data_IF_734806731900
#
_entry.id   IF_734806731900
#
_cell.length_a   1.000
_cell.length_b   1.000
_cell.length_c   1.000
_cell.angle_alpha   90.00
_cell.angle_beta   90.00
_cell.angle_gamma   90.00
#
_symmetry.space_group_name_H-M   'P 1'
#
loop_
_entity.id
_entity.type
_entity.pdbx_description
1 polymer ?
#
# COMPACT_ATOMS: atom_id res chain seq x y z
N UNK A 1 3.22 -33.63 3.25
CA UNK A 1 1.94 -33.23 2.59
C UNK A 1 0.85 -32.26 3.30
N UNK A 2 0.52 -32.83 4.05
CA UNK A 2 -0.56 -32.10 5.10
C UNK A 2 -0.74 -31.06 5.56
N UNK A 3 1.03 -30.59 6.31
CA UNK A 3 0.94 -30.01 6.93
C UNK A 3 1.46 -28.18 5.44
N UNK A 4 1.85 -28.84 4.72
CA UNK A 4 2.11 -27.81 3.75
C UNK A 4 0.99 -27.26 2.76
N UNK A 5 -0.21 -27.69 2.86
CA UNK A 5 -1.87 -27.53 2.70
C UNK A 5 -2.57 -26.73 3.56
N UNK A 6 -2.06 -26.81 4.90
CA UNK A 6 -2.61 -26.32 5.85
C UNK A 6 -2.35 -24.44 5.47
N UNK A 7 -0.86 -24.68 5.49
CA UNK A 7 0.13 -23.30 5.86
C UNK A 7 -0.40 -22.56 4.52
N UNK A 8 -0.63 -23.12 3.23
CA UNK A 8 -1.17 -22.28 2.30
C UNK A 8 -2.81 -21.64 2.37
N UNK A 9 -3.77 -22.93 2.87
CA UNK A 9 -4.93 -22.14 3.31
C UNK A 9 -5.41 -21.38 4.17
N UNK A 10 -4.28 -21.45 5.29
CA UNK A 10 -4.03 -20.18 6.24
C UNK A 10 -3.50 -18.90 5.79
N UNK A 11 -2.68 -19.08 4.81
CA UNK A 11 -2.45 -17.72 4.05
C UNK A 11 -2.99 -17.42 3.44
N UNK A 12 -4.01 -18.01 2.97
CA UNK A 12 -5.15 -17.78 2.03
C UNK A 12 -5.81 -16.72 2.81
N UNK A 13 -6.58 -17.31 3.72
CA UNK A 13 -7.25 -16.78 5.05
C UNK A 13 -6.82 -15.27 5.39
N UNK A 14 -5.70 -15.16 5.86
CA UNK A 14 -4.76 -13.90 6.12
C UNK A 14 -4.71 -12.61 5.12
N UNK A 15 -4.82 -13.60 3.55
CA UNK A 15 -4.86 -13.09 2.62
C UNK A 15 -6.73 -12.08 2.24
N UNK A 16 -7.09 -12.84 2.77
CA UNK A 16 -8.58 -12.43 2.89
C UNK A 16 -8.85 -11.39 3.51
N UNK A 17 -8.31 -11.07 4.55
CA UNK A 17 -7.99 -10.26 5.53
C UNK A 17 -7.57 -9.00 5.16
N UNK A 18 -6.38 -9.34 4.53
CA UNK A 18 -5.57 -8.01 3.52
C UNK A 18 -6.68 -7.02 2.93
N UNK A 19 -7.18 -8.25 1.72
CA UNK A 19 -7.95 -7.85 0.53
C UNK A 19 -9.49 -7.15 1.47
N UNK A 20 -10.05 -7.77 2.33
CA UNK A 20 -10.72 -6.66 2.43
C UNK A 20 -10.45 -5.26 3.25
N UNK A 21 -9.49 -5.39 4.39
CA UNK A 21 -8.91 -4.41 5.42
C UNK A 21 -8.72 -3.37 4.39
N UNK A 22 -7.76 -3.59 2.81
CA UNK A 22 -7.47 -2.31 2.11
C UNK A 22 -8.64 -1.73 1.18
N UNK A 23 -9.76 -3.04 1.03
CA UNK A 23 -10.83 -2.60 0.58
C UNK A 23 -11.61 -1.15 1.60
N UNK A 24 -11.62 -2.07 2.49
CA UNK A 24 -12.55 -0.92 3.47
C UNK A 24 -11.94 0.56 3.61
N UNK A 25 -10.40 0.00 3.86
CA UNK A 25 -9.57 1.24 3.62
C UNK A 25 -9.76 2.56 2.51
N UNK A 26 -9.86 2.42 1.30
CA UNK A 26 -10.10 2.58 0.03
C UNK A 26 -11.47 3.22 0.41
N UNK A 27 -12.59 2.44 0.50
CA UNK A 27 -14.23 3.27 0.93
C UNK A 27 -14.05 3.96 1.70
N UNK A 28 -13.44 3.87 2.86
CA UNK A 28 -13.41 4.62 4.46
C UNK A 28 -12.65 6.28 3.69
N UNK A 29 -11.68 6.17 2.98
CA UNK A 29 -10.94 7.56 2.68
C UNK A 29 -11.74 8.07 1.29
N UNK A 30 -12.10 7.33 0.32
CA UNK A 30 -13.35 7.88 -0.45
C UNK A 30 -14.79 8.74 0.24
N UNK A 31 -15.14 7.96 1.17
CA UNK A 31 -16.64 8.40 2.06
C UNK A 31 -16.00 9.91 2.78
N UNK A 32 -14.63 9.36 2.96
CA UNK A 32 -13.83 10.74 4.23
C UNK A 32 -13.69 11.85 2.97
N UNK A 33 -13.47 11.74 1.91
CA UNK A 33 -13.07 12.72 0.50
C UNK A 33 -14.21 13.54 0.48
N UNK A 34 -13.44 14.99 0.14
CA UNK A 34 -14.39 16.12 -0.23
C UNK A 34 -14.65 16.88 1.35
N UNK A 35 -14.98 16.17 2.55
CA UNK A 35 -15.38 16.19 3.60
C UNK A 35 -13.73 16.70 5.06
N UNK A 36 -13.00 15.67 4.35
CA UNK A 36 -11.96 15.64 5.04
C UNK A 36 -10.90 16.27 4.21
N UNK A 37 -9.89 17.07 4.57
CA UNK A 37 -8.54 17.05 3.87
C UNK A 37 -7.49 15.51 3.80
N UNK A 38 -7.01 15.45 2.42
CA UNK A 38 -6.34 14.54 2.81
C UNK A 38 -5.05 14.28 3.77
N UNK A 39 -4.65 15.16 4.20
CA UNK A 39 -3.69 15.09 5.09
C UNK A 39 -4.36 15.22 7.00
N UNK A 40 -5.63 15.48 6.84
CA UNK A 40 -6.68 14.79 7.82
C UNK A 40 -6.81 13.60 8.09
N UNK A 41 -7.10 13.09 6.99
CA UNK A 41 -7.17 11.51 7.04
C UNK A 41 -5.94 11.01 7.66
N UNK A 42 -4.54 11.40 6.79
CA UNK A 42 -3.38 10.88 7.10
C UNK A 42 -3.37 10.80 8.76
N UNK A 43 -3.33 11.81 9.21
CA UNK A 43 -3.42 12.28 10.68
C UNK A 43 -3.92 11.59 11.85
N UNK A 44 -5.73 11.67 11.53
CA UNK A 44 -6.69 10.60 12.48
C UNK A 44 -6.03 9.05 12.56
N UNK A 45 -6.04 8.80 11.01
CA UNK A 45 -5.36 7.46 10.64
C UNK A 45 -3.90 7.24 11.56
N UNK A 46 -3.14 8.13 11.82
CA UNK A 46 -1.88 7.74 12.63
C UNK A 46 -2.08 8.11 14.05
N UNK A 47 -3.12 8.67 14.48
CA UNK A 47 -3.88 8.61 16.39
C UNK A 47 -4.27 7.15 16.44
N UNK A 48 -4.80 6.80 15.47
CA UNK A 48 -6.07 5.64 15.53
C UNK A 48 -4.86 4.38 15.62
N UNK A 49 -3.44 5.09 14.95
CA UNK A 49 -2.28 3.43 14.80
C UNK A 49 -1.78 3.82 16.19
N UNK A 50 -1.38 5.23 16.53
CA UNK A 50 -0.36 5.23 17.62
C UNK A 50 -1.07 4.77 19.13
N UNK A 51 -2.89 5.07 19.27
CA UNK A 51 -3.33 4.22 20.17
C UNK A 51 -3.52 2.60 20.12
N UNK A 52 -3.72 2.43 18.87
CA UNK A 52 -3.37 0.62 18.65
C UNK A 52 -1.93 -0.11 19.03
N UNK A 53 -0.96 0.93 18.64
CA UNK A 53 0.38 0.49 18.83
C UNK A 53 1.10 0.61 20.20
N UNK A 54 0.36 1.55 20.72
CA UNK A 54 0.95 2.13 22.28
C UNK A 54 0.01 1.08 23.16
N UNK A 55 -0.65 0.95 22.69
CA UNK A 55 -2.06 -0.25 23.38
C UNK A 55 -1.27 -1.81 23.83
N UNK A 56 -0.34 -2.37 22.74
CA UNK A 56 0.29 -3.26 22.45
C UNK A 56 1.47 -3.59 22.91
N UNK A 57 2.35 -2.33 22.83
CA UNK A 57 3.57 -1.83 23.55
C UNK A 57 3.02 -2.05 24.85
N UNK A 58 1.70 -1.41 25.91
CA UNK A 58 2.08 -1.30 27.10
C UNK A 58 1.71 -3.18 27.52
N UNK A 59 0.64 -3.57 26.64
CA UNK A 59 0.70 -4.78 27.21
C UNK A 59 1.85 -5.92 27.07
N UNK A 60 2.92 -4.93 26.06
CA UNK A 60 4.28 -5.93 25.53
C UNK A 60 5.63 -5.32 26.43
N UNK A 61 6.43 -5.32 25.76
CA UNK A 61 7.51 -4.93 26.00
C UNK A 61 7.99 -3.57 25.43
N UNK A 62 8.29 -2.27 26.38
CA UNK A 62 8.24 -1.47 25.47
C UNK A 62 9.94 -0.69 25.33
N UNK A 63 10.46 -1.78 25.69
CA UNK A 63 12.63 -1.49 25.42
C UNK A 63 12.33 -1.67 23.90
N UNK A 64 11.77 -2.24 23.12
CA UNK A 64 11.87 -2.96 21.80
C UNK A 64 11.76 -1.77 20.64
N UNK A 65 11.13 -0.55 21.39
CA UNK A 65 11.02 0.93 20.68
C UNK A 65 12.45 1.25 20.14
N UNK A 66 13.53 0.62 21.09
CA UNK A 66 14.97 1.55 20.88
C UNK A 66 15.60 0.69 19.68
N UNK A 67 15.54 1.54 18.67
CA UNK A 67 15.96 1.51 17.45
C UNK A 67 17.25 2.36 17.15
N UNK A 68 18.44 1.62 16.87
CA UNK A 68 19.75 2.51 16.44
C UNK A 68 19.94 2.82 14.72
N UNK A 69 18.30 2.34 14.37
CA UNK A 69 18.18 3.33 13.07
C UNK A 69 17.39 4.40 12.48
N UNK A 70 16.84 5.00 13.29
CA UNK A 70 16.28 6.53 13.44
C UNK A 70 15.88 7.26 12.18
N UNK A 71 17.18 7.68 11.54
CA UNK A 71 17.37 8.21 9.90
C UNK A 71 16.80 7.60 8.73
N UNK A 72 16.92 6.44 9.09
CA UNK A 72 16.41 5.30 8.12
C UNK A 72 14.74 5.02 8.33
N UNK A 73 14.42 4.95 9.65
CA UNK A 73 12.96 5.23 10.00
C UNK A 73 12.46 6.52 9.82
N UNK A 74 13.06 7.79 9.70
CA UNK A 74 12.41 8.73 9.28
C UNK A 74 12.42 8.94 7.64
N UNK A 75 13.72 8.58 7.16
CA UNK A 75 13.09 8.40 5.19
C UNK A 75 12.52 7.40 5.33
N UNK A 76 12.00 6.37 5.97
CA UNK A 76 11.03 5.59 5.45
C UNK A 76 9.89 6.00 5.75
N UNK A 77 9.66 6.70 6.56
CA UNK A 77 8.17 7.46 6.80
C UNK A 77 7.92 8.57 6.28
N UNK A 78 8.88 9.23 6.00
CA UNK A 78 8.60 10.25 5.17
C UNK A 78 8.12 9.89 3.67
N UNK A 79 8.87 8.80 3.75
CA UNK A 79 8.69 8.33 1.71
C UNK A 79 7.20 8.04 2.17
N UNK A 80 7.03 6.92 3.41
CA UNK A 80 5.53 5.98 3.00
C UNK A 80 4.17 7.63 3.44
N UNK A 81 4.67 8.54 3.94
CA UNK A 81 3.67 9.45 3.97
C UNK A 81 3.28 10.08 2.45
N UNK A 82 4.36 10.38 1.96
CA UNK A 82 3.75 10.82 0.83
C UNK A 82 3.33 9.88 -0.06
N UNK A 83 3.52 8.51 -0.25
CA UNK A 83 2.60 7.34 -0.88
C UNK A 83 1.72 7.00 -0.67
N UNK A 84 1.20 7.31 0.91
CA UNK A 84 -0.34 7.60 1.05
C UNK A 84 -0.72 8.80 0.52
N UNK A 85 -0.33 9.81 0.40
CA UNK A 85 -0.65 11.67 0.68
C UNK A 85 -1.04 11.15 -1.04
N UNK A 86 -0.22 10.77 -2.06
CA UNK A 86 -0.58 10.65 -2.98
C UNK A 86 -2.03 9.20 -3.47
N UNK A 87 -2.10 8.57 -2.93
CA UNK A 87 -3.09 7.34 -2.78
C UNK A 87 -4.05 8.21 -2.73
N UNK A 88 -4.24 8.44 -0.76
CA UNK A 88 -5.78 8.88 -0.62
C UNK A 88 -5.89 10.30 -1.51
N UNK A 89 -5.45 10.80 -1.93
CA UNK A 89 -5.53 12.10 -2.99
C UNK A 89 -6.00 11.66 -4.06
N UNK A 90 -5.30 10.02 -4.67
CA UNK A 90 -6.15 9.93 -5.76
C UNK A 90 -7.41 8.96 -5.34
N UNK A 91 -7.98 8.55 -4.74
CA UNK A 91 -8.62 7.77 -4.09
C UNK A 91 -10.08 8.57 -4.21
N UNK A 92 -9.79 10.22 -3.72
CA UNK A 92 -10.41 11.15 -4.22
C UNK A 92 -10.99 11.74 -5.07
N UNK A 93 -10.21 11.26 -6.52
CA UNK A 93 -10.44 12.11 -7.68
C UNK A 93 -10.88 11.20 -8.57
N UNK A 94 -10.03 10.19 -8.43
CA UNK A 94 -10.02 9.60 -9.37
C UNK A 94 -10.57 7.83 -9.71
N UNK A 95 -11.27 7.32 -10.25
CA UNK A 95 -11.68 6.21 -10.16
C UNK A 95 -11.00 5.01 -9.33
N UNK A 96 -11.65 4.38 -8.09
CA UNK A 96 -10.74 3.66 -7.35
C UNK A 96 -10.30 2.62 -8.54
N UNK A 97 -10.70 1.34 -9.74
CA UNK A 97 -9.68 0.70 -9.98
C UNK A 97 -8.74 1.41 -10.73
N UNK A 98 -8.69 2.28 -10.75
CA UNK A 98 -7.65 2.99 -11.39
C UNK A 98 -5.86 3.44 -10.72
N UNK A 99 -6.93 3.52 -9.31
CA UNK A 99 -5.65 4.20 -8.26
C UNK A 99 -5.36 2.92 -8.11
N UNK A 100 -6.08 1.91 -8.28
CA UNK A 100 -5.38 0.35 -7.59
C UNK A 100 -4.36 -0.14 -8.46
N UNK A 101 -4.84 0.00 -9.92
CA UNK A 101 -4.01 -0.39 -11.10
C UNK A 101 -2.60 0.25 -11.23
N UNK A 102 -2.42 1.49 -10.67
CA UNK A 102 -1.31 2.60 -10.69
C UNK A 102 -0.49 1.57 -9.53
N UNK A 103 -0.93 1.61 -8.55
CA UNK A 103 -0.50 1.03 -7.29
C UNK A 103 0.51 -0.43 -7.47
N UNK A 104 0.03 -1.45 -8.55
CA UNK A 104 0.68 -2.30 -8.59
C UNK A 104 1.59 -2.11 -9.22
N UNK A 105 2.36 -0.61 -10.02
CA UNK A 105 3.65 -0.43 -10.14
C UNK A 105 4.90 -0.52 -9.30
N UNK A 106 4.39 -0.65 -7.88
CA UNK A 106 5.17 -0.48 -6.47
C UNK A 106 6.30 -1.47 -7.08
N UNK A 107 5.92 -2.87 -7.34
CA UNK A 107 6.87 -3.74 -7.36
C UNK A 107 8.04 -3.31 -8.76
N UNK A 108 7.62 -2.89 -9.62
CA UNK A 108 8.18 -2.54 -10.56
C UNK A 108 9.39 -1.50 -10.29
N UNK A 109 8.91 -0.35 -9.53
CA UNK A 109 9.80 0.68 -8.77
C UNK A 109 10.52 0.08 -7.77
N UNK A 110 10.16 -1.29 -6.99
CA UNK A 110 11.07 -1.55 -6.11
C UNK A 110 12.40 -2.80 -6.65
N UNK A 111 11.80 -2.91 -7.95
CA UNK A 111 12.60 -3.64 -8.47
C UNK A 111 13.87 -2.45 -9.17
N UNK A 112 13.49 -1.69 -9.61
CA UNK A 112 14.81 -0.07 -9.66
C UNK A 112 15.45 0.13 -8.77
N UNK A 113 14.77 0.36 -7.54
CA UNK A 113 15.30 0.88 -6.31
C UNK A 113 15.99 -0.41 -5.34
N UNK A 114 16.16 -1.74 -5.59
CA UNK A 114 16.90 -2.14 -5.18
C UNK A 114 18.02 -2.46 -6.05
N UNK A 115 18.33 -2.75 -6.97
CA UNK A 115 19.46 -2.19 -8.18
C UNK A 115 20.23 -1.03 -7.58
N UNK A 116 19.68 -0.10 -7.81
CA UNK A 116 20.00 1.50 -7.09
C UNK A 116 20.67 1.47 -6.10
N UNK A 117 19.94 1.00 -5.09
CA UNK A 117 20.29 1.17 -3.28
C UNK A 117 20.80 -0.10 -2.74
N UNK A 118 20.51 -1.41 -3.27
CA UNK A 118 20.92 -2.26 -2.67
C UNK A 118 22.03 -3.19 -3.69
N UNK A 119 22.49 -2.36 -4.68
CA UNK A 119 23.29 -2.87 -5.38
C UNK A 119 22.97 -4.37 -5.98
N UNK A 120 22.00 -4.68 -5.92
CA UNK A 120 21.39 -6.09 -6.66
C UNK A 120 21.46 -6.42 -8.01
N UNK A 121 21.69 -7.45 -8.37
CA UNK A 121 21.87 -7.82 -10.04
C UNK A 121 20.62 -7.73 -10.79
N UNK A 122 20.92 -6.93 -11.71
CA UNK A 122 19.89 -6.92 -12.83
C UNK A 122 19.49 -8.22 -13.72
N UNK A 123 18.33 -8.81 -13.16
CA UNK A 123 18.20 -10.20 -14.12
C UNK A 123 17.80 -10.07 -15.32
N UNK A 124 17.50 -10.44 -16.21
CA UNK A 124 16.41 -10.79 -17.30
C UNK A 124 15.24 -10.57 -16.67
N UNK A 125 14.79 -11.28 -15.87
CA UNK A 125 13.37 -11.44 -15.40
C UNK A 125 13.02 -10.26 -15.25
N UNK A 126 13.78 -9.25 -14.19
CA UNK A 126 13.71 -7.88 -13.64
C UNK A 126 13.15 -7.02 -14.94
N UNK A 127 13.95 -7.17 -15.69
CA UNK A 127 14.24 -6.21 -17.20
C UNK A 127 12.38 -6.53 -17.38
N UNK A 128 12.20 -7.77 -17.74
CA UNK A 128 11.21 -8.22 -18.51
C UNK A 128 9.91 -7.66 -17.62
N UNK A 129 9.71 -7.78 -16.02
CA UNK A 129 8.68 -7.06 -15.22
C UNK A 129 8.78 -5.36 -15.17
N UNK A 130 10.19 -5.18 -15.42
CA UNK A 130 9.80 -3.46 -15.64
C UNK A 130 9.16 -3.20 -16.90
N UNK A 131 9.34 -3.50 -17.86
CA UNK A 131 8.78 -3.43 -19.14
C UNK A 131 7.37 -4.02 -19.29
N UNK A 132 6.96 -5.39 -19.00
CA UNK A 132 5.58 -5.36 -18.85
C UNK A 132 4.72 -4.04 -17.70
N UNK A 133 5.70 -3.62 -16.98
CA UNK A 133 5.22 -2.70 -15.93
C UNK A 133 4.93 -1.19 -16.45
N UNK A 134 5.72 -0.75 -17.18
CA UNK A 134 5.55 0.40 -18.35
C UNK A 134 4.43 0.03 -19.21
N UNK A 135 4.65 -0.96 -19.85
CA UNK A 135 3.64 -1.35 -20.91
C UNK A 135 2.41 -0.96 -20.36
N UNK A 136 1.75 -1.81 -19.10
CA UNK A 136 0.96 -1.47 -18.22
C UNK A 136 0.41 -0.07 -17.54
N UNK A 137 1.40 0.51 -17.27
CA UNK A 137 1.21 2.15 -17.03
C UNK A 137 0.65 2.80 -18.80
N UNK A 138 1.23 2.58 -19.51
CA UNK A 138 1.07 3.02 -21.20
C UNK A 138 -0.33 2.75 -21.39
N UNK A 139 -1.19 1.57 -20.83
CA UNK A 139 -2.59 0.82 -21.36
C UNK A 139 -2.95 1.67 -20.28
N UNK A 140 -3.23 1.86 -19.20
CA UNK A 140 -4.14 2.59 -18.41
C UNK A 140 -3.85 4.15 -18.76
N UNK A 141 -3.27 4.75 -18.80
CA UNK A 141 -3.05 6.39 -18.81
C UNK A 141 -3.42 7.04 -20.57
N UNK A 142 -3.13 5.79 -21.65
CA UNK A 142 -3.11 6.13 -22.83
C UNK A 142 -3.02 7.25 -23.01
N UNK A 143 -1.59 7.67 -23.46
CA UNK A 143 -1.12 9.28 -23.46
C UNK A 143 -1.08 9.42 -24.56
N UNK A 144 -2.20 10.59 -25.10
CA UNK A 144 -2.25 11.21 -26.73
C UNK A 144 -3.36 11.02 -27.13
N UNK A 145 -3.96 9.65 -26.35
CA UNK A 145 -5.38 9.17 -26.57
C UNK A 145 -6.62 9.39 -25.47
N UNK A 146 -6.29 9.71 -24.49
CA UNK A 146 -6.97 10.61 -23.58
C UNK A 146 -6.04 11.45 -22.32
N UNK A 147 -6.97 12.80 -21.77
CA UNK A 147 -6.68 13.70 -21.39
C UNK A 147 -6.11 13.07 -19.83
N UNK A 148 -4.57 12.72 -19.58
CA UNK A 148 -4.19 12.27 -18.20
C UNK A 148 -4.22 13.15 -16.67
N UNK A 149 -5.05 12.89 -15.89
CA UNK A 149 -5.65 13.10 -14.94
C UNK A 149 -3.83 13.41 -14.32
N UNK A 150 -3.83 14.96 -13.52
CA UNK A 150 -2.76 14.99 -12.50
C UNK A 150 -2.74 13.78 -11.32
N UNK A 151 -4.02 13.44 -10.82
CA UNK A 151 -4.54 13.00 -10.11
C UNK A 151 -3.91 11.60 -10.01
N UNK A 152 -4.01 10.79 -11.34
CA UNK A 152 -3.05 9.54 -11.66
C UNK A 152 -1.81 9.83 -11.74
N UNK A 153 -1.13 10.91 -11.74
CA UNK A 153 0.41 11.12 -12.00
C UNK A 153 1.11 10.83 -10.50
N UNK A 154 0.18 11.68 -9.40
CA UNK A 154 0.32 12.02 -7.89
C UNK A 154 0.54 9.94 -7.71
N UNK A 155 -0.40 9.58 -8.19
CA UNK A 155 -0.72 7.92 -8.01
C UNK A 155 0.32 7.32 -8.29
N UNK A 156 0.88 7.80 -9.42
CA UNK A 156 2.23 7.22 -9.65
C UNK A 156 3.11 7.18 -9.09
N UNK A 157 3.81 8.58 -8.87
CA UNK A 157 4.40 9.11 -7.61
C UNK A 157 4.39 8.65 -6.54
N UNK A 158 3.40 8.28 -5.73
CA UNK A 158 2.83 7.41 -4.92
C UNK A 158 3.38 6.18 -4.60
N UNK A 159 3.47 5.24 -5.75
CA UNK A 159 4.06 4.14 -5.49
C UNK A 159 5.84 4.62 -6.09
N UNK A 160 6.13 5.00 -6.25
CA UNK A 160 7.84 4.86 -6.07
C UNK A 160 7.84 5.19 -5.02
N UNK A 161 7.03 6.06 -3.84
CA UNK A 161 7.43 6.12 -2.65
C UNK A 161 6.91 5.64 -2.07
N UNK A 162 5.92 4.77 -2.22
CA UNK A 162 5.67 2.61 -1.19
C UNK A 162 6.39 2.21 -1.62
N UNK A 163 7.65 1.84 -2.76
CA UNK A 163 8.41 1.26 -3.05
C UNK A 163 9.55 1.65 -2.40
N UNK A 164 9.71 3.01 -2.44
CA UNK A 164 11.33 3.48 -1.69
C UNK A 164 11.15 2.71 0.13
N UNK A 165 9.67 3.00 0.34
CA UNK A 165 9.38 3.20 1.58
C UNK A 165 9.64 1.53 2.32
N UNK A 166 9.00 0.22 1.08
CA UNK A 166 8.98 -0.87 1.17
C UNK A 166 10.62 -1.71 1.33
N UNK A 167 11.57 -1.35 0.19
CA UNK A 167 13.00 -0.94 -0.08
C UNK A 167 13.78 -0.49 1.94
N UNK A 168 13.16 0.07 2.11
CA UNK A 168 13.73 0.95 3.71
C UNK A 168 13.17 -0.06 4.74
N UNK A 169 12.02 -0.63 4.49
CA UNK A 169 11.23 -1.44 5.44
C UNK A 169 11.82 -3.03 5.59
N UNK A 170 12.51 -3.14 4.44
CA UNK A 170 12.96 -4.51 4.48
C UNK A 170 14.77 -4.67 4.64
N UNK A 171 15.28 -3.27 4.86
CA UNK A 171 16.84 -2.98 5.87
C UNK A 171 16.21 -2.85 7.30
N UNK A 172 15.39 -2.22 7.23
CA UNK A 172 14.54 -2.20 9.13
C UNK A 172 14.09 -3.55 9.73
N UNK A 173 13.49 -4.62 8.89
CA UNK A 173 13.04 -5.78 9.40
C UNK A 173 14.72 -6.66 9.70
N UNK A 174 15.60 -6.49 8.93
CA UNK A 174 16.56 -6.88 9.84
C UNK A 174 17.25 -6.73 11.18
N UNK A 175 16.59 -5.58 11.93
CA UNK A 175 17.02 -5.09 12.96
C UNK A 175 16.14 -4.65 14.16
N UNK A 176 14.82 -4.69 13.56
CA UNK A 176 14.14 -3.74 14.26
C UNK A 176 12.95 -4.94 14.12
N UNK A 177 11.77 -4.96 15.16
CA UNK A 177 10.67 -5.90 15.19
C UNK A 177 9.68 -5.03 14.43
N UNK A 178 8.78 -6.00 13.94
CA UNK A 178 7.50 -5.30 13.10
C UNK A 178 6.71 -4.19 13.79
N UNK A 179 6.61 -4.52 15.79
CA UNK A 179 5.88 -3.43 16.07
C UNK A 179 6.68 -2.74 16.76
N UNK A 180 7.51 -2.54 16.58
CA UNK A 180 8.96 -1.11 16.43
C UNK A 180 9.03 -0.12 14.82
N UNK A 181 8.91 -1.26 14.05
CA UNK A 181 8.39 -0.11 12.77
C UNK A 181 6.81 0.36 12.34
N UNK A 182 6.19 -0.06 12.64
CA UNK A 182 4.85 -0.05 13.24
C UNK A 182 4.71 1.60 14.21
N UNK A 183 5.24 1.15 15.39
CA UNK A 183 5.76 2.46 16.40
C UNK A 183 6.29 4.02 15.75
N UNK A 184 7.56 3.72 14.70
CA UNK A 184 8.07 4.92 14.41
C UNK A 184 6.94 5.38 12.78
N UNK A 185 6.22 4.28 12.53
CA UNK A 185 5.65 4.92 11.24
C UNK A 185 4.64 5.74 12.07
N UNK A 186 3.79 5.25 12.91
CA UNK A 186 2.59 5.77 13.79
C UNK A 186 3.54 7.87 14.16
N UNK A 187 4.13 7.19 14.81
CA UNK A 187 4.75 8.54 15.82
C UNK A 187 5.40 9.35 14.93
N UNK A 188 5.95 9.04 13.63
CA UNK A 188 6.72 10.12 12.77
C UNK A 188 5.37 10.87 11.95
N UNK A 189 4.49 10.23 11.74
CA UNK A 189 3.48 10.07 10.52
C UNK A 189 2.26 11.60 11.36
N UNK A 190 2.69 10.98 12.44
CA UNK A 190 1.08 11.86 13.45
C UNK A 190 1.46 13.37 13.12
N UNK A 191 2.91 13.78 13.92
CA UNK A 191 3.29 15.24 13.38
C UNK A 191 3.11 15.67 11.79
N UNK A 192 3.75 15.06 11.21
CA UNK A 192 3.49 15.15 9.64
C UNK A 192 2.42 15.67 8.97
N UNK A 193 1.62 14.56 9.41
CA UNK A 193 -0.29 14.96 9.26
C UNK A 193 -1.19 15.68 9.90
N UNK A 194 -0.04 15.89 11.28
CA UNK A 194 -1.06 17.39 12.39
C UNK A 194 -0.54 18.69 11.25
N UNK A 195 0.66 18.92 11.23
CA UNK A 195 1.26 20.13 11.00
C UNK A 195 0.51 20.63 9.51
N UNK A 196 0.64 19.57 8.31
CA UNK A 196 0.12 20.16 7.13
C UNK A 196 -1.31 20.18 6.89
N UNK A 197 -2.40 19.55 8.46
CA UNK A 197 -3.76 19.52 8.26
C UNK A 197 -3.86 20.94 8.97
N UNK A 198 -3.04 21.34 9.59
CA UNK A 198 -3.65 22.98 10.36
C UNK A 198 -3.90 24.06 9.93
N UNK A 199 -3.76 23.87 8.22
CA UNK A 199 -3.92 25.29 7.36
C UNK A 199 -5.51 25.05 6.34
N UNK A 200 -5.84 23.48 6.82
CA UNK A 200 -7.43 23.11 6.10
C UNK A 200 -8.23 22.42 7.00
N UNK A 201 -7.74 22.77 8.30
CA UNK A 201 -8.74 22.35 9.38
C UNK A 201 -10.31 22.13 9.26
N UNK A 202 -10.71 20.79 9.31
CA UNK A 202 -12.59 20.53 10.09
C UNK A 202 -12.42 20.02 10.41
N UNK A 203 -13.37 20.53 11.35
CA UNK A 203 -13.43 19.77 13.02
C UNK A 203 -14.53 18.38 12.51
N UNK A 204 -13.94 16.95 12.56
CA UNK A 204 -14.65 16.07 12.12
C UNK A 204 -16.37 15.37 12.64
N UNK A 205 -17.32 15.76 12.22
CA UNK A 205 -18.78 15.62 12.43
C UNK A 205 -18.68 14.21 13.20
N UNK A 206 -19.90 13.91 13.82
CA UNK A 206 -20.35 12.53 14.50
C UNK A 206 -20.10 11.21 12.77
N UNK A 207 -20.64 11.44 12.48
CA UNK A 207 -21.22 10.92 10.89
C UNK A 207 -19.45 10.23 10.44
N UNK A 208 -18.34 11.04 10.22
CA UNK A 208 -17.38 10.98 9.94
C UNK A 208 -16.75 9.92 10.50
N UNK A 209 -17.08 9.73 12.00
CA UNK A 209 -15.91 8.81 13.16
C UNK A 209 -16.11 7.11 12.91
N UNK A 210 -17.32 6.97 12.25
CA UNK A 210 -16.86 5.34 11.68
C UNK A 210 -15.91 5.37 10.74
N UNK A 211 -16.00 6.06 9.78
CA UNK A 211 -15.05 5.82 8.60
C UNK A 211 -13.83 6.04 8.84
N UNK A 212 -13.35 7.35 10.01
CA UNK A 212 -11.88 7.20 10.37
C UNK A 212 -11.37 6.42 11.01
N UNK A 213 -12.60 5.61 11.84
CA UNK A 213 -12.21 4.17 12.42
C UNK A 213 -11.84 3.25 11.95
N UNK A 214 -12.31 2.75 10.32
CA UNK A 214 -12.56 2.44 9.22
C UNK A 214 -10.97 2.36 8.74
N UNK A 215 -10.93 3.43 8.42
CA UNK A 215 -9.40 3.88 7.60
C UNK A 215 -8.27 3.12 8.29
N UNK A 216 -8.10 3.96 9.94
CA UNK A 216 -7.24 3.88 11.19
C UNK A 216 -7.07 2.26 11.34
N UNK A 217 -8.37 1.54 11.61
CA UNK A 217 -8.21 0.28 12.10
C UNK A 217 -7.93 -0.24 10.75
N UNK A 218 -7.97 -0.32 9.53
CA UNK A 218 -7.98 -1.21 8.50
C UNK A 218 -6.37 -0.85 7.57
N UNK A 219 -6.11 0.07 7.99
CA UNK A 219 -4.58 0.32 7.83
C UNK A 219 -3.73 -0.92 8.39
N UNK A 220 -3.55 -1.19 9.84
CA UNK A 220 -3.06 -1.80 10.79
C UNK A 220 -3.26 -3.33 10.19
N UNK A 221 -4.44 -3.46 10.34
CA UNK A 221 -4.73 -4.92 9.86
C UNK A 221 -4.56 -5.25 8.64
N UNK A 222 -4.71 -4.55 7.84
CA UNK A 222 -4.10 -4.99 6.62
C UNK A 222 -2.70 -5.57 5.54
N UNK A 223 -1.76 -4.37 6.54
CA UNK A 223 -0.71 -4.66 6.90
C UNK A 223 -0.35 -5.98 7.96
N UNK A 224 -0.48 -6.17 8.91
CA UNK A 224 -1.06 -7.06 9.41
C UNK A 224 -0.96 -8.66 8.54
N UNK A 225 -2.49 -8.54 8.54
CA UNK A 225 -2.85 -9.83 7.45
C UNK A 225 -1.94 -10.26 6.58
N UNK A 226 -1.05 -9.35 5.73
CA UNK A 226 -0.56 -9.48 4.83
C UNK A 226 1.00 -9.92 5.19
N UNK A 227 1.46 -9.77 6.31
CA UNK A 227 2.46 -9.89 6.91
C UNK A 227 2.61 -11.37 7.12
N UNK A 228 1.44 -11.77 8.11
CA UNK A 228 1.23 -13.35 8.52
C UNK A 228 1.12 -13.82 7.27
N UNK A 229 0.27 -13.83 6.08
CA UNK A 229 0.19 -14.52 4.73
C UNK A 229 1.61 -14.52 4.24
N UNK A 230 2.54 -13.94 4.40
CA UNK A 230 3.89 -13.79 3.85
C UNK A 230 4.89 -14.90 4.84
N UNK A 231 4.59 -14.54 6.14
CA UNK A 231 5.27 -16.09 7.03
C UNK A 231 4.81 -17.06 7.25
N UNK A 232 3.66 -17.48 6.02
CA UNK A 232 2.97 -18.77 6.17
C UNK A 232 3.54 -19.20 4.88
N UNK A 233 3.35 -18.73 3.27
CA UNK A 233 3.83 -19.06 2.42
C UNK A 233 4.44 -18.15 1.45
N UNK A 234 4.84 -18.71 0.42
CA UNK A 234 6.07 -17.54 -0.79
C UNK A 234 5.07 -16.88 -1.25
N UNK A 235 5.99 -15.88 -1.50
CA UNK A 235 5.33 -14.46 -2.26
C UNK A 235 4.73 -14.95 -3.80
N UNK A 236 5.31 -16.19 -3.95
CA UNK A 236 4.32 -16.98 -5.34
C UNK A 236 2.86 -17.27 -5.23
N UNK A 237 2.47 -17.86 -3.98
CA UNK A 237 1.30 -17.53 -3.24
C UNK A 237 0.24 -16.66 -2.98
N UNK A 238 1.19 -15.86 -2.44
CA UNK A 238 0.36 -14.45 -1.66
C UNK A 238 0.10 -13.49 -2.66
N UNK A 239 1.05 -13.10 -3.39
CA UNK A 239 1.30 -11.91 -4.72
C UNK A 239 0.21 -12.38 -5.60
N UNK A 240 -0.18 -13.29 -6.07
CA UNK A 240 -1.37 -13.43 -6.62
C UNK A 240 -2.95 -12.90 -6.54
N UNK A 241 -2.69 -13.51 -5.02
CA UNK A 241 -4.12 -13.33 -4.29
C UNK A 241 -4.46 -11.44 -4.02
N UNK A 242 -3.55 -10.83 -3.71
CA UNK A 242 -3.05 -9.52 -3.81
C UNK A 242 -3.64 -9.06 -5.22
N UNK A 243 -3.85 -9.37 -6.05
CA UNK A 243 -3.83 -9.08 -7.23
C UNK A 243 -5.93 -9.04 -7.46
N UNK A 244 -6.16 -9.95 -7.10
CA UNK A 244 -7.43 -9.81 -6.51
C UNK A 244 -7.97 -8.41 -6.12
N UNK A 245 -7.20 -7.72 -5.07
CA UNK A 245 -7.53 -5.81 -4.85
C UNK A 245 -8.43 -5.15 -6.25
N UNK A 246 -7.71 -5.24 -7.55
CA UNK A 246 -8.01 -4.78 -8.87
C UNK A 246 -9.18 -5.04 -8.92
N UNK A 247 -9.91 -6.59 -9.66
CA UNK A 247 -11.17 -6.68 -9.74
C UNK A 247 -12.50 -6.47 -8.54
N UNK A 248 -12.18 -6.56 -7.67
CA UNK A 248 -13.12 -6.55 -6.55
C UNK A 248 -13.56 -5.14 -5.98
N UNK A 249 -12.06 -3.98 -6.24
CA UNK A 249 -12.19 -2.52 -5.82
C UNK A 249 -13.22 -1.84 -7.07
N UNK A 250 -12.84 -2.38 -8.61
CA UNK A 250 -13.52 -2.00 -9.68
C UNK A 250 -15.13 -2.12 -9.54
N UNK A 251 -15.44 -3.67 -8.99
CA UNK A 251 -16.93 -3.87 -8.10
C UNK A 251 -17.35 -2.67 -7.54
N UNK A 252 -16.79 -2.80 -6.68
CA UNK A 252 -17.13 -1.42 -5.55
C UNK A 252 -17.25 -0.48 -6.09
N UNK A 253 -16.03 0.11 -6.92
CA UNK A 253 -16.16 1.40 -7.48
C UNK A 253 -17.79 1.48 -8.72
N UNK A 254 -18.12 0.66 -9.53
CA UNK A 254 -18.59 0.12 -10.22
C UNK A 254 -20.61 0.28 -9.39
N UNK A 255 -20.62 -0.40 -8.66
CA UNK A 255 -21.98 -0.87 -7.44
C UNK A 255 -22.27 0.38 -6.65
N UNK A 256 -21.48 1.01 -6.13
CA UNK A 256 -20.99 2.20 -4.78
C UNK A 256 -21.13 3.36 -5.56
N UNK A 257 -20.36 3.51 -6.36
CA UNK A 257 -19.89 4.63 -6.83
C UNK A 257 -20.23 5.34 -8.08
N UNK A 258 -21.33 4.72 -9.08
CA UNK A 258 -21.61 4.53 -10.13
C UNK A 258 -19.92 4.79 -11.24
N UNK A 259 -19.08 4.26 -10.71
CA UNK A 259 -17.70 4.48 -11.61
C UNK A 259 -17.73 3.36 -12.75
N UNK A 260 -17.67 3.82 -13.97
CA UNK A 260 -17.58 3.31 -15.35
C UNK A 260 -16.59 1.81 -15.40
N UNK A 261 -16.57 0.70 -15.50
CA UNK A 261 -15.57 -0.33 -15.59
C UNK A 261 -14.37 0.05 -17.05
N UNK A 262 -13.50 0.30 -16.69
CA UNK A 262 -12.57 0.95 -18.09
C UNK A 262 -11.70 -0.50 -17.99
N UNK A 263 -11.76 -1.16 -19.20
CA UNK A 263 -11.48 -2.37 -19.76
C UNK A 263 -9.59 -1.63 -19.76
N UNK A 264 -9.21 -1.15 -20.12
CA UNK A 264 -7.39 -0.84 -20.22
C UNK A 264 -7.01 -0.93 -18.97
N UNK A 265 -7.59 0.17 -18.00
CA UNK A 265 -7.49 -0.40 -16.10
C UNK A 265 -7.45 -2.06 -16.19
N UNK A 266 -8.31 -2.50 -16.09
CA UNK A 266 -8.05 -4.27 -16.04
C UNK A 266 -7.13 -4.67 -16.32
N UNK A 267 -6.62 -4.60 -18.20
CA UNK A 267 -5.95 -5.13 -18.86
C UNK A 267 -4.11 -5.00 -18.24
N UNK A 268 -4.38 -3.29 -18.00
CA UNK A 268 -3.00 -2.52 -17.73
C UNK A 268 -2.71 -3.60 -16.39
N UNK A 269 -4.01 -3.64 -15.54
CA UNK A 269 -3.47 -4.44 -14.23
C UNK A 269 -2.78 -5.91 -14.31
N UNK A 270 -3.64 -6.23 -15.35
CA UNK A 270 -3.57 -7.73 -15.65
C UNK A 270 -2.34 -8.05 -16.35
N UNK A 271 -1.43 -6.88 -17.46
CA UNK A 271 0.16 -6.58 -17.94
C UNK A 271 1.09 -6.97 -16.24
N UNK A 272 0.65 -5.91 -15.84
CA UNK A 272 1.83 -5.54 -14.50
C UNK A 272 1.77 -7.13 -13.38
N UNK A 273 0.41 -7.21 -13.33
CA UNK A 273 0.57 -8.76 -12.59
C UNK A 273 1.50 -9.89 -13.30
N UNK A 274 1.27 -9.81 -14.57
CA UNK A 274 2.26 -10.73 -15.27
C UNK A 274 3.85 -10.97 -15.20
N UNK A 275 4.08 -9.47 -15.42
CA UNK A 275 5.62 -9.28 -15.23
C UNK A 275 6.29 -9.32 -13.78
N UNK A 276 5.25 -9.22 -12.70
CA UNK A 276 5.49 -9.10 -11.30
C UNK A 276 5.64 -10.57 -11.17
N UNK A 277 4.77 -11.57 -11.34
CA UNK A 277 4.60 -13.08 -11.45
C UNK A 277 5.71 -13.92 -11.82
N UNK A 278 5.72 -12.96 -13.40
CA UNK A 278 6.90 -13.88 -13.67
C UNK A 278 8.44 -13.46 -13.39
N UNK A 279 8.95 -12.51 -12.72
CA UNK A 279 10.07 -12.08 -11.66
C UNK A 279 10.13 -12.83 -10.61
N UNK A 280 8.83 -13.22 -9.67
CA UNK A 280 9.30 -13.98 -8.63
C UNK A 280 9.28 -15.51 -8.72
N UNK A 281 8.47 -15.76 -10.26
CA UNK A 281 8.45 -17.35 -10.74
C UNK A 281 10.51 -17.33 -10.67
N UNK A 282 11.38 -16.78 -11.58
CA UNK A 282 12.86 -16.80 -12.04
C UNK A 282 13.43 -16.46 -10.13
N UNK A 283 12.86 -15.43 -9.34
CA UNK A 283 13.67 -15.36 -8.35
C UNK A 283 13.77 -16.37 -7.76
N UNK A 284 12.64 -17.45 -7.50
CA UNK A 284 12.40 -18.65 -6.56
C UNK A 284 13.04 -19.82 -7.21
N UNK A 285 13.34 -19.44 -8.59
CA UNK A 285 14.32 -20.87 -9.38
C UNK A 285 16.03 -20.43 -9.16
N UNK A 286 16.56 -19.46 -8.08
CA UNK A 286 17.41 -18.83 -7.81
C UNK A 286 18.02 -19.55 -6.79
#
# INVERSE_FOLDING_TARGET
MQTNQNHAVMAALWMSGTLVSFMAMAVGGRELAGQLSTFQILFFRSVIGCLIVGFFLWCGNWRQILSKQLRVHLLRNIAHFGGQFGWFYGIALIPLAEVFALEFTVPVWTAVLATVLLREQITRARVGAIILGVLGVFLILRPGLAVISPASLIVLGSAFCYALSHTLTRRLALVDTPLTILFYMTIIQLPLGLVTSIFDWMTPSLAMLPWIMVVGVAALSGHYCMARALALADAIVVVPMDFLRLPLIAAVGFLFYGESLDWFVLAGGVVMFSGNFLNIQAEKKR
#
